data_IF_159104630086
#
_entry.id   IF_159104630086
#
_cell.length_a   1.000
_cell.length_b   1.000
_cell.length_c   1.000
_cell.angle_alpha   90.00
_cell.angle_beta   90.00
_cell.angle_gamma   90.00
#
_symmetry.space_group_name_H-M   'P 1'
#
loop_
_entity.id
_entity.type
_entity.pdbx_description
1 polymer ?
#
# COMPACT_ATOMS: atom_id res chain seq x y z
N UNK A 1 16.89 -9.95 22.45
CA UNK A 1 15.99 -9.18 21.18
C UNK A 1 15.15 -8.06 22.52
N UNK A 2 15.56 -6.94 22.11
CA UNK A 2 14.67 -5.45 22.47
C UNK A 2 13.44 -4.82 21.79
N UNK A 3 12.79 -4.44 23.14
CA UNK A 3 11.79 -3.99 22.14
C UNK A 3 11.69 -2.86 22.53
N UNK A 4 11.74 -1.80 21.68
CA UNK A 4 11.86 -0.25 21.94
C UNK A 4 10.61 0.60 22.10
N UNK A 5 10.16 1.01 23.27
CA UNK A 5 8.69 1.51 23.92
C UNK A 5 8.51 3.03 23.82
N UNK A 6 7.81 3.99 23.86
CA UNK A 6 7.95 5.58 23.83
C UNK A 6 7.42 5.85 25.38
N UNK A 7 7.56 5.37 26.46
CA UNK A 7 7.27 5.11 28.11
C UNK A 7 8.00 6.52 28.74
N UNK A 8 6.75 7.61 28.95
CA UNK A 8 7.28 8.38 29.70
C UNK A 8 7.70 8.04 31.22
N UNK A 9 6.84 7.23 32.26
CA UNK A 9 6.76 6.74 32.74
C UNK A 9 6.99 5.20 33.13
N UNK A 10 7.27 4.41 32.42
CA UNK A 10 7.64 3.38 32.53
C UNK A 10 9.24 2.86 33.03
N UNK A 11 9.27 1.33 33.48
CA UNK A 11 10.73 1.35 34.42
C UNK A 11 11.48 0.69 32.74
N UNK A 12 12.51 1.38 32.65
CA UNK A 12 13.40 0.92 31.61
C UNK A 12 14.35 -0.45 31.82
N UNK A 13 13.66 -1.60 30.44
CA UNK A 13 14.55 -2.67 31.11
C UNK A 13 13.80 -3.85 31.14
N UNK A 14 12.54 -3.87 31.64
CA UNK A 14 11.70 -5.04 32.05
C UNK A 14 11.70 -6.02 31.05
N UNK A 15 10.92 -6.90 31.38
CA UNK A 15 10.56 -8.04 30.54
C UNK A 15 9.51 -7.51 29.53
N UNK A 16 9.19 -7.80 28.43
CA UNK A 16 8.38 -8.11 27.06
C UNK A 16 7.18 -8.54 27.83
N UNK A 17 5.68 -8.04 27.80
CA UNK A 17 4.49 -8.99 27.61
C UNK A 17 4.65 -10.34 26.92
N UNK A 18 5.43 -9.96 25.45
CA UNK A 18 4.89 -11.04 24.96
C UNK A 18 6.15 -12.24 25.10
N UNK A 19 7.31 -11.99 26.34
CA UNK A 19 8.16 -12.86 26.62
C UNK A 19 7.57 -14.52 26.59
N UNK A 20 8.25 -15.32 25.73
CA UNK A 20 7.63 -16.53 25.98
C UNK A 20 8.01 -16.88 27.43
N UNK A 21 7.31 -17.35 27.98
CA UNK A 21 7.50 -18.13 29.63
C UNK A 21 8.47 -19.75 29.34
N UNK A 22 8.87 -20.05 30.41
CA UNK A 22 9.94 -21.10 30.64
C UNK A 22 9.36 -22.49 29.56
N UNK A 23 8.95 -22.94 29.74
CA UNK A 23 8.54 -24.13 29.30
C UNK A 23 8.29 -23.92 27.36
N UNK A 24 7.43 -22.44 27.26
CA UNK A 24 7.71 -22.43 25.24
C UNK A 24 9.17 -22.36 25.34
N UNK A 25 10.12 -21.64 25.87
CA UNK A 25 11.63 -21.38 25.73
C UNK A 25 12.36 -22.10 25.70
N UNK A 26 12.17 -23.79 26.64
CA UNK A 26 12.83 -24.92 26.27
C UNK A 26 11.91 -25.82 25.28
N UNK A 27 11.09 -25.84 25.05
CA UNK A 27 10.36 -26.65 24.16
C UNK A 27 10.77 -26.09 22.66
N UNK A 28 10.79 -24.65 22.05
CA UNK A 28 11.02 -23.81 21.43
C UNK A 28 12.94 -23.61 21.01
N UNK A 29 13.15 -23.91 22.09
CA UNK A 29 14.99 -23.13 21.78
C UNK A 29 15.09 -22.05 22.07
N UNK A 30 14.37 -21.12 22.55
CA UNK A 30 14.38 -19.61 22.16
C UNK A 30 15.17 -19.55 23.55
N UNK A 31 16.64 -18.74 23.09
CA UNK A 31 18.13 -18.83 23.89
C UNK A 31 17.77 -17.43 24.06
N UNK A 32 17.39 -15.75 23.57
CA UNK A 32 17.00 -14.63 23.65
C UNK A 32 16.10 -14.29 24.85
N UNK A 33 16.03 -13.23 25.63
CA UNK A 33 15.40 -12.19 26.51
C UNK A 33 14.69 -11.03 25.55
N UNK A 34 13.74 -10.54 26.04
CA UNK A 34 12.90 -9.80 25.34
C UNK A 34 12.83 -9.12 26.76
N UNK A 35 13.68 -7.50 26.57
CA UNK A 35 13.37 -6.55 27.32
C UNK A 35 12.81 -5.77 26.32
N UNK A 36 12.50 -4.47 27.17
CA UNK A 36 11.38 -3.27 26.80
C UNK A 36 12.57 -2.15 27.33
N UNK A 37 12.79 -1.30 26.24
CA UNK A 37 13.85 -0.30 26.46
C UNK A 37 13.22 1.06 26.02
N UNK A 38 13.82 2.37 26.85
CA UNK A 38 12.58 3.61 26.67
C UNK A 38 13.56 3.93 25.46
N UNK A 39 12.98 4.52 23.86
CA UNK A 39 13.63 5.14 22.71
C UNK A 39 14.02 6.63 23.30
N UNK A 40 13.20 7.34 23.74
CA UNK A 40 13.56 8.93 24.40
C UNK A 40 14.58 8.99 25.63
N UNK A 41 14.30 8.09 26.58
CA UNK A 41 15.96 7.88 27.21
C UNK A 41 17.26 7.23 26.77
N UNK A 42 17.10 6.19 26.13
CA UNK A 42 18.31 5.75 25.05
C UNK A 42 19.45 6.75 23.54
N UNK A 43 18.23 7.33 23.52
CA UNK A 43 18.33 8.24 21.59
C UNK A 43 17.88 9.43 21.54
N UNK A 44 17.44 9.74 22.90
CA UNK A 44 16.94 11.17 22.99
C UNK A 44 18.29 12.39 23.28
N UNK A 45 17.64 13.75 23.65
CA UNK A 45 18.24 14.72 23.94
C UNK A 45 18.97 14.18 25.43
N UNK A 46 20.65 14.01 25.80
CA UNK A 46 21.64 13.81 26.59
C UNK A 46 21.81 12.94 26.43
N UNK A 47 21.34 11.46 25.49
CA UNK A 47 22.29 10.27 26.07
C UNK A 47 22.99 10.34 25.37
N UNK A 48 24.19 9.31 25.37
CA UNK A 48 25.39 9.50 24.39
C UNK A 48 25.18 9.19 22.69
N UNK A 49 23.75 8.33 22.62
CA UNK A 49 23.66 8.35 21.47
C UNK A 49 22.86 9.63 20.73
N UNK A 50 22.26 10.44 21.94
CA UNK A 50 21.73 11.65 21.40
C UNK A 50 22.78 12.51 20.87
N UNK A 51 23.90 12.62 21.69
CA UNK A 51 25.11 13.45 21.19
C UNK A 51 25.63 13.29 19.61
N UNK A 52 25.28 11.74 19.18
CA UNK A 52 25.81 11.30 17.89
C UNK A 52 25.07 12.24 16.55
N UNK A 53 25.91 12.81 15.89
CA UNK A 53 24.92 13.16 14.86
C UNK A 53 24.51 11.80 13.41
N UNK A 54 24.07 11.08 14.18
CA UNK A 54 23.29 10.37 13.63
C UNK A 54 21.86 9.92 13.09
N UNK A 55 21.71 10.22 11.64
CA UNK A 55 20.33 10.34 11.35
C UNK A 55 20.11 8.84 10.85
N UNK A 56 19.49 8.26 12.31
CA UNK A 56 19.04 6.79 12.41
C UNK A 56 17.89 6.64 11.67
N UNK A 57 17.51 6.87 10.60
CA UNK A 57 15.83 6.66 9.98
C UNK A 57 15.67 5.46 9.06
N UNK A 58 17.11 4.62 9.35
CA UNK A 58 16.91 3.82 7.75
C UNK A 58 16.79 1.91 8.51
N UNK A 59 17.78 2.03 9.58
CA UNK A 59 17.79 0.89 9.95
C UNK A 59 17.26 0.26 11.06
N UNK A 60 15.65 0.96 11.27
CA UNK A 60 14.98 0.07 12.82
C UNK A 60 14.04 -1.05 12.09
N UNK A 61 14.08 -1.27 10.78
CA UNK A 61 12.69 -1.34 9.86
C UNK A 61 13.46 -2.58 9.43
N UNK A 62 14.21 -3.61 9.00
CA UNK A 62 14.88 -3.97 8.23
C UNK A 62 15.61 -5.55 8.91
N UNK A 63 14.75 -6.77 8.86
CA UNK A 63 15.61 -7.79 9.17
C UNK A 63 16.37 -8.05 10.45
N UNK A 64 16.37 -9.35 10.69
CA UNK A 64 17.08 -9.98 11.98
C UNK A 64 18.78 -9.69 11.66
N UNK A 65 19.42 -8.94 12.29
CA UNK A 65 20.90 -8.63 12.19
C UNK A 65 21.30 -9.56 13.65
N UNK A 66 22.09 -10.81 13.02
CA UNK A 66 23.05 -11.54 14.03
C UNK A 66 21.96 -12.36 14.94
N UNK A 67 20.63 -12.68 14.70
CA UNK A 67 19.76 -13.13 15.40
C UNK A 67 18.64 -12.01 16.00
N UNK A 68 18.91 -11.18 15.92
CA UNK A 68 18.24 -10.13 16.45
C UNK A 68 17.24 -8.77 16.04
N UNK A 69 16.71 -9.18 16.09
CA UNK A 69 15.21 -8.17 16.10
C UNK A 69 14.97 -7.08 16.68
N UNK A 70 14.75 -6.00 16.83
CA UNK A 70 13.97 -4.83 17.37
C UNK A 70 13.00 -4.33 16.62
N UNK A 71 11.99 -4.29 17.59
CA UNK A 71 10.52 -4.00 17.22
C UNK A 71 10.55 -2.65 18.05
N UNK A 72 10.02 -1.42 17.23
CA UNK A 72 9.73 -0.54 17.86
C UNK A 72 7.95 -0.79 18.10
N UNK A 73 7.37 -0.57 19.31
CA UNK A 73 6.22 -0.31 19.55
C UNK A 73 5.86 0.75 19.85
N UNK A 74 5.67 1.49 19.15
CA UNK A 74 4.91 2.93 18.81
C UNK A 74 3.05 3.02 19.20
N UNK A 75 2.54 1.83 19.39
CA UNK A 75 1.50 1.65 20.62
C UNK A 75 1.08 1.89 21.90
N UNK A 76 2.36 1.73 22.56
CA UNK A 76 2.44 2.32 24.13
C UNK A 76 2.71 3.46 24.12
N UNK A 77 2.40 4.23 23.59
CA UNK A 77 2.21 5.53 24.50
C UNK A 77 0.73 6.77 24.44
N UNK A 78 0.01 6.25 25.24
CA UNK A 78 -1.62 5.99 24.79
C UNK A 78 -1.58 7.37 25.73
N UNK A 79 -1.06 8.06 26.42
CA UNK A 79 -0.75 9.45 27.23
C UNK A 79 -0.28 10.62 26.63
N UNK A 80 0.99 10.25 25.52
CA UNK A 80 1.82 10.96 25.07
C UNK A 80 0.36 11.71 23.60
N UNK A 81 -0.09 12.84 23.73
CA UNK A 81 -0.84 13.37 22.80
C UNK A 81 -0.35 13.72 21.75
N UNK A 82 1.26 13.79 21.89
CA UNK A 82 1.81 14.34 20.26
C UNK A 82 2.38 13.14 19.81
N UNK A 83 2.89 11.74 20.58
CA UNK A 83 2.68 11.14 19.48
C UNK A 83 1.55 10.19 19.11
N UNK A 84 -0.34 10.64 19.94
CA UNK A 84 -1.51 9.97 19.15
C UNK A 84 -1.53 10.97 18.10
N UNK A 85 -0.89 12.18 18.21
CA UNK A 85 -1.66 13.14 17.10
C UNK A 85 -0.46 12.96 15.44
N UNK A 86 0.77 12.11 15.82
CA UNK A 86 1.84 11.89 14.78
C UNK A 86 1.01 10.17 14.63
N UNK A 87 0.70 9.57 15.19
CA UNK A 87 0.00 8.43 14.69
C UNK A 87 -1.21 8.51 14.11
N UNK A 88 -1.60 9.55 14.01
CA UNK A 88 -3.06 9.88 13.42
C UNK A 88 -2.73 10.51 11.90
N UNK A 89 -1.41 10.94 12.47
CA UNK A 89 -0.98 11.78 11.13
C UNK A 89 0.10 10.64 9.87
N UNK A 90 0.39 9.71 10.72
CA UNK A 90 1.04 8.57 9.66
C UNK A 90 -0.31 7.85 9.70
N UNK A 91 -1.28 7.34 9.78
CA UNK A 91 -2.43 6.57 9.31
C UNK A 91 -2.72 6.36 7.95
N UNK A 92 -2.66 7.98 7.25
CA UNK A 92 -2.33 7.77 5.85
C UNK A 92 -1.59 9.23 5.30
N UNK A 93 -0.52 8.54 4.46
CA UNK A 93 0.25 9.32 4.15
C UNK A 93 0.56 9.23 2.36
N UNK A 94 -0.51 10.09 1.67
CA UNK A 94 -0.30 10.30 0.09
C UNK A 94 0.82 9.47 -0.41
N UNK A 95 0.64 9.17 -1.80
CA UNK A 95 1.45 9.68 -2.98
C UNK A 95 1.86 10.81 -3.01
N UNK A 96 3.20 10.75 -4.01
CA UNK A 96 3.73 11.75 -3.81
C UNK A 96 2.52 12.69 -4.98
N UNK A 97 3.06 14.20 -4.91
CA UNK A 97 1.92 14.74 -6.32
C UNK A 97 2.20 14.00 -7.70
N UNK A 98 3.12 14.13 -8.58
CA UNK A 98 3.44 13.77 -9.47
C UNK A 98 2.11 12.21 -9.89
N UNK A 99 2.13 11.19 -8.96
CA UNK A 99 1.27 10.11 -8.90
C UNK A 99 -0.08 10.54 -9.08
N UNK A 100 -0.27 11.14 -7.52
CA UNK A 100 -2.30 11.82 -7.65
C UNK A 100 -2.62 12.40 -8.64
N UNK A 101 -1.65 13.20 -9.29
CA UNK A 101 -2.46 13.97 -10.10
C UNK A 101 -2.38 13.19 -11.60
N UNK A 102 -1.67 12.19 -11.83
CA UNK A 102 -1.61 11.45 -12.88
C UNK A 102 -2.47 10.56 -12.98
N UNK A 103 -3.09 9.72 -11.88
CA UNK A 103 -4.05 9.02 -12.01
C UNK A 103 -5.27 9.79 -11.84
N UNK A 104 -5.69 10.97 -11.06
CA UNK A 104 -6.94 11.93 -11.41
C UNK A 104 -7.12 12.46 -12.65
N UNK A 105 -6.15 12.83 -13.41
CA UNK A 105 -5.75 12.73 -14.62
C UNK A 105 -6.40 11.85 -15.51
N UNK A 106 -5.60 10.82 -14.98
CA UNK A 106 -6.61 9.53 -15.95
C UNK A 106 -8.02 9.14 -15.47
N UNK A 107 -8.48 9.53 -14.45
CA UNK A 107 -10.15 9.23 -13.87
C UNK A 107 -10.63 10.34 -14.99
N UNK A 108 -10.12 11.87 -14.73
CA UNK A 108 -11.22 12.66 -14.96
C UNK A 108 -10.96 12.82 -16.13
N UNK A 109 -10.11 12.67 -17.38
CA UNK A 109 -9.59 13.05 -18.64
C UNK A 109 -9.83 12.19 -19.64
N UNK A 110 -9.08 10.87 -19.13
CA UNK A 110 -9.10 9.41 -19.92
C UNK A 110 -11.05 8.71 -20.00
N UNK A 111 -11.07 8.40 -18.47
CA UNK A 111 -12.73 7.81 -18.34
C UNK A 111 -13.74 9.02 -18.66
N UNK A 112 -14.09 9.95 -17.46
CA UNK A 112 -14.86 11.16 -18.23
C UNK A 112 -16.49 10.43 -17.85
N UNK A 113 -16.32 9.50 -16.91
CA UNK A 113 -16.91 8.98 -15.91
C UNK A 113 -17.26 8.66 -15.26
N UNK A 114 -18.36 8.24 -13.98
CA UNK A 114 -18.79 7.41 -12.92
C UNK A 114 -18.43 5.95 -13.09
N UNK A 115 -17.36 5.47 -12.46
CA UNK A 115 -16.61 4.31 -13.48
C UNK A 115 -16.59 3.59 -11.85
N UNK A 116 -16.66 1.63 -11.78
CA UNK A 116 -16.39 0.76 -10.89
C UNK A 116 -14.53 0.83 -11.24
N UNK A 117 -13.96 0.18 -9.50
CA UNK A 117 -12.50 0.27 -10.00
C UNK A 117 -12.50 -1.67 -9.60
N UNK A 118 -12.18 -2.43 -10.57
CA UNK A 118 -11.78 -3.93 -10.25
C UNK A 118 -10.37 -3.83 -9.85
N UNK A 119 -10.32 -4.21 -8.47
CA UNK A 119 -8.48 -4.61 -8.52
C UNK A 119 -8.54 -6.11 -8.49
N UNK A 120 -8.06 -6.65 -9.32
CA UNK A 120 -8.04 -8.17 -9.20
C UNK A 120 -6.55 -8.69 -9.27
N UNK A 121 -6.21 -9.36 -8.42
CA UNK A 121 -4.72 -10.08 -8.08
C UNK A 121 -5.17 -11.51 -8.03
N UNK A 122 -4.21 -11.93 -9.62
CA UNK A 122 -4.97 -13.50 -10.14
C UNK A 122 -3.63 -13.99 -10.24
N UNK A 123 -2.61 -13.29 -10.60
CA UNK A 123 -1.52 -14.59 -10.64
C UNK A 123 -0.24 -14.67 -9.54
N UNK A 124 -0.59 -14.01 -8.38
CA UNK A 124 -0.12 -14.04 -6.96
C UNK A 124 -0.60 -15.38 -6.36
N UNK A 125 0.21 -16.43 -6.48
CA UNK A 125 0.41 -17.72 -6.02
C UNK A 125 -0.36 -17.67 -4.39
N UNK A 126 -1.13 -16.70 -3.44
CA UNK A 126 -1.53 -16.56 -2.77
C UNK A 126 -3.20 -16.56 -2.53
N UNK A 127 -3.24 -16.07 -3.88
CA UNK A 127 -4.78 -15.45 -4.38
C UNK A 127 -5.26 -16.53 -5.58
N UNK A 128 -3.87 -17.41 -5.98
CA UNK A 128 -5.06 -18.29 -7.13
C UNK A 128 -6.49 -18.84 -6.96
N UNK A 129 -6.45 -19.29 -5.41
CA UNK A 129 -7.95 -19.94 -4.99
C UNK A 129 -8.78 -18.87 -4.65
N UNK A 130 -8.74 -17.83 -5.22
CA UNK A 130 -9.69 -16.84 -4.63
C UNK A 130 -9.84 -16.12 -5.77
N UNK A 131 -9.96 -16.57 -7.04
CA UNK A 131 -10.34 -16.59 -8.49
C UNK A 131 -11.99 -16.35 -8.66
N UNK A 132 -12.89 -17.49 -8.17
CA UNK A 132 -14.20 -17.86 -8.35
C UNK A 132 -14.72 -16.64 -7.30
N UNK A 133 -14.34 -16.38 -6.04
CA UNK A 133 -14.82 -15.81 -4.90
C UNK A 133 -14.76 -13.82 -5.67
N UNK A 134 -13.48 -13.75 -6.19
CA UNK A 134 -13.17 -12.54 -6.80
C UNK A 134 -14.72 -12.01 -8.00
N UNK A 135 -14.15 -12.87 -8.98
CA UNK A 135 -15.08 -13.21 -10.12
C UNK A 135 -16.68 -12.99 -9.54
N UNK A 136 -16.68 -13.89 -8.55
CA UNK A 136 -18.47 -13.77 -8.20
C UNK A 136 -18.94 -12.25 -7.83
N UNK A 137 -18.21 -11.70 -6.56
CA UNK A 137 -18.45 -10.51 -5.93
C UNK A 137 -18.15 -9.55 -7.23
N UNK A 138 -17.16 -9.49 -8.13
CA UNK A 138 -17.26 -8.85 -9.42
C UNK A 138 -18.50 -8.98 -10.38
N UNK A 139 -19.23 -9.62 -10.27
CA UNK A 139 -20.11 -9.99 -11.48
C UNK A 139 -21.93 -9.90 -10.38
N UNK A 140 -21.67 -10.07 -9.16
CA UNK A 140 -22.87 -9.42 -8.91
C UNK A 140 -23.01 -7.71 -8.58
N UNK A 141 -21.64 -7.16 -8.40
CA UNK A 141 -21.75 -6.18 -8.25
C UNK A 141 -22.02 -5.16 -10.09
N UNK A 142 -21.61 -6.07 -11.09
CA UNK A 142 -21.87 -5.35 -12.33
C UNK A 142 -22.98 -5.85 -12.32
N UNK A 143 -24.33 -6.91 -12.17
CA UNK A 143 -25.01 -7.20 -12.40
C UNK A 143 -26.48 -6.34 -11.31
N UNK A 144 -25.90 -5.72 -10.18
CA UNK A 144 -26.84 -4.70 -9.83
C UNK A 144 -26.65 -3.34 -10.71
N UNK A 145 -25.31 -3.18 -10.94
CA UNK A 145 -25.23 -1.56 -11.75
C UNK A 145 -26.05 -1.80 -13.04
N UNK A 146 -25.64 -3.04 -13.87
CA UNK A 146 -26.69 -3.32 -15.00
C UNK A 146 -28.24 -2.84 -14.74
N UNK A 147 -28.87 -3.28 -13.73
CA UNK A 147 -30.30 -3.45 -13.60
C UNK A 147 -30.88 -0.95 -12.82
N UNK A 148 -29.51 -1.14 -12.22
CA UNK A 148 -30.14 -0.02 -11.72
C UNK A 148 -29.23 1.72 -12.55
N UNK A 149 -28.07 1.28 -12.97
CA UNK A 149 -27.45 2.17 -14.19
C UNK A 149 -27.91 2.29 -15.68
N UNK A 150 -27.18 3.39 -15.88
CA UNK A 150 -26.99 3.64 -17.45
C UNK A 150 -25.65 2.67 -18.00
N UNK A 151 -25.91 2.41 -19.30
CA UNK A 151 -25.06 1.31 -19.33
C UNK A 151 -24.36 2.44 -20.83
N UNK A 152 -23.29 1.60 -21.20
CA UNK A 152 -22.55 0.89 -20.86
C UNK A 152 -21.38 1.27 -19.43
N UNK A 153 -21.55 0.01 -18.39
CA UNK A 153 -20.75 0.66 -17.02
C UNK A 153 -19.53 0.86 -17.36
N UNK A 154 -18.63 2.04 -17.26
CA UNK A 154 -17.53 2.40 -16.71
C UNK A 154 -16.66 1.12 -16.01
N UNK A 155 -15.94 0.23 -16.64
CA UNK A 155 -14.43 -0.36 -15.98
C UNK A 155 -13.44 -0.13 -15.75
N UNK A 156 -12.71 0.52 -14.39
CA UNK A 156 -11.53 0.33 -14.68
C UNK A 156 -11.26 -1.02 -14.55
N UNK A 157 -9.92 -1.66 -14.65
CA UNK A 157 -9.57 -2.75 -14.20
C UNK A 157 -7.95 -2.81 -14.01
N UNK A 158 -7.53 -2.93 -12.73
CA UNK A 158 -6.40 -3.66 -12.18
C UNK A 158 -6.29 -4.89 -11.96
N UNK A 159 -5.22 -4.78 -12.50
CA UNK A 159 -4.84 -6.73 -12.51
C UNK A 159 -3.32 -7.13 -12.66
N UNK A 160 -3.31 -7.94 -12.44
CA UNK A 160 -1.73 -8.39 -12.64
C UNK A 160 -1.51 -9.85 -14.26
N UNK A 161 -3.05 -9.57 -14.57
CA UNK A 161 -3.21 -11.07 -15.07
C UNK A 161 -3.09 -10.23 -16.96
N UNK A 162 -2.31 -10.48 -17.64
CA UNK A 162 -2.22 -10.06 -19.28
C UNK A 162 -3.48 -10.14 -19.78
N UNK A 163 -3.96 -9.35 -20.62
CA UNK A 163 -4.67 -8.91 -21.60
C UNK A 163 -4.78 -10.40 -22.80
N UNK A 164 -3.28 -10.81 -23.00
CA UNK A 164 -3.40 -12.10 -23.74
C UNK A 164 -3.90 -13.66 -23.32
N UNK A 165 -4.15 -13.29 -21.83
CA UNK A 165 -4.49 -14.40 -20.70
C UNK A 165 -6.24 -14.16 -20.52
N UNK A 166 -7.04 -13.10 -20.70
CA UNK A 166 -8.19 -13.02 -20.65
C UNK A 166 -9.02 -13.76 -21.25
N UNK A 167 -8.69 -14.38 -22.12
CA UNK A 167 -9.75 -15.16 -22.97
C UNK A 167 -10.11 -16.60 -22.25
N UNK A 168 -11.65 -16.98 -22.27
CA UNK A 168 -11.73 -18.05 -21.38
C UNK A 168 -11.94 -17.43 -20.03
N UNK A 169 -12.01 -15.99 -19.41
CA UNK A 169 -12.35 -15.92 -18.40
C UNK A 169 -13.04 -14.75 -18.39
N UNK A 170 -13.79 -14.53 -17.01
CA UNK A 170 -14.82 -13.23 -16.97
C UNK A 170 -14.27 -11.79 -17.53
N UNK A 171 -13.13 -11.68 -17.11
CA UNK A 171 -12.79 -10.59 -17.71
C UNK A 171 -12.64 -10.62 -19.70
N UNK A 172 -12.25 -11.35 -20.37
CA UNK A 172 -12.36 -11.72 -21.43
C UNK A 172 -13.86 -11.56 -22.05
N UNK A 173 -14.98 -12.46 -21.22
CA UNK A 173 -16.38 -11.95 -21.57
C UNK A 173 -16.91 -10.66 -21.34
N UNK A 174 -16.00 -9.94 -20.38
CA UNK A 174 -16.63 -8.53 -20.23
C UNK A 174 -16.35 -7.74 -21.22
N UNK A 175 -14.65 -7.92 -22.10
CA UNK A 175 -13.95 -7.72 -22.96
C UNK A 175 -14.45 -7.65 -24.55
N UNK A 176 -15.77 -8.21 -24.45
CA UNK A 176 -16.32 -8.68 -25.46
C UNK A 176 -17.65 -8.17 -25.38
N UNK A 177 -18.13 -7.85 -24.67
CA UNK A 177 -19.75 -6.93 -24.53
C UNK A 177 -19.64 -5.77 -24.08
N UNK A 178 -19.11 -5.21 -25.40
CA UNK A 178 -18.69 -3.54 -25.36
C UNK A 178 -20.41 -2.59 -25.28
N UNK A 179 -21.36 -3.09 -25.36
CA UNK A 179 -22.95 -2.69 -24.88
C UNK A 179 -22.90 -2.41 -24.02
N UNK A 180 -22.67 -3.80 -22.86
CA UNK A 180 -22.81 -3.70 -21.37
C UNK A 180 -21.32 -2.65 -20.77
N UNK A 181 -20.49 -3.17 -21.28
CA UNK A 181 -18.84 -2.56 -20.64
C UNK A 181 -18.28 -1.79 -21.68
N UNK A 182 -17.64 -0.73 -20.65
CA UNK A 182 -16.70 -0.08 -21.44
C UNK A 182 -14.89 -0.33 -20.27
N UNK A 183 -13.98 -0.75 -20.55
CA UNK A 183 -13.30 -1.26 -19.76
C UNK A 183 -12.21 -0.26 -20.18
N UNK A 184 -11.28 0.38 -18.98
CA UNK A 184 -9.88 0.99 -18.91
C UNK A 184 -9.60 0.21 -18.39
N UNK A 185 -7.65 0.20 -18.88
CA UNK A 185 -6.87 -0.31 -17.98
C UNK A 185 -5.83 0.16 -18.26
N UNK A 186 -4.45 0.44 -17.80
CA UNK A 186 -3.13 1.12 -17.79
C UNK A 186 -2.47 0.31 -18.18
N UNK A 187 -1.46 -0.03 -18.66
CA UNK A 187 0.16 -0.73 -19.26
C UNK A 187 1.09 -0.07 -18.63
N UNK A 188 2.58 -0.05 -18.40
CA UNK A 188 3.68 0.24 -18.02
C UNK A 188 4.02 0.97 -19.48
N UNK A 189 4.09 0.79 -20.35
CA UNK A 189 4.31 1.65 -22.21
C UNK A 189 3.27 2.78 -22.09
N UNK A 190 2.02 3.32 -21.51
CA UNK A 190 1.40 4.15 -21.33
C UNK A 190 2.13 5.57 -21.01
N UNK A 191 1.41 5.94 -21.90
CA UNK A 191 2.57 7.66 -21.93
C UNK A 191 2.07 8.20 -20.70
N UNK A 192 1.17 8.55 -20.30
CA UNK A 192 1.25 8.46 -18.28
C UNK A 192 1.79 7.87 -17.93
N UNK A 193 2.21 6.80 -17.99
CA UNK A 193 2.64 6.13 -16.68
C UNK A 193 4.31 6.72 -17.01
N UNK A 194 4.72 6.25 -18.21
CA UNK A 194 6.18 7.50 -18.52
C UNK A 194 6.54 8.49 -18.49
N UNK A 195 4.90 9.45 -18.90
CA UNK A 195 5.52 11.03 -18.16
C UNK A 195 5.24 10.90 -16.40
N UNK A 196 4.78 10.40 -16.03
CA UNK A 196 4.71 10.28 -14.45
C UNK A 196 6.03 9.67 -13.93
N UNK A 197 6.61 8.86 -14.18
CA UNK A 197 8.13 8.32 -14.13
C UNK A 197 9.13 9.38 -14.56
N UNK A 198 9.04 10.29 -15.47
CA UNK A 198 10.00 10.96 -16.02
C UNK A 198 9.93 12.39 -15.06
N UNK A 199 8.55 12.69 -14.31
CA UNK A 199 8.89 13.86 -13.49
C UNK A 199 8.92 13.31 -12.37
N UNK A 200 8.63 12.18 -11.64
CA UNK A 200 9.05 11.89 -10.45
C UNK A 200 10.82 11.55 -10.77
N UNK A 201 11.49 11.36 -11.44
CA UNK A 201 13.55 11.55 -11.54
C UNK A 201 13.32 13.03 -11.48
N UNK A 202 13.02 14.09 -11.94
CA UNK A 202 12.98 15.32 -12.65
C UNK A 202 12.39 16.06 -11.30
N UNK A 203 11.65 15.48 -10.34
CA UNK A 203 11.13 16.46 -9.27
C UNK A 203 11.97 16.40 -7.97
N UNK A 204 13.11 15.13 -8.01
CA UNK A 204 14.21 15.17 -7.05
C UNK A 204 15.41 15.98 -7.32
N UNK A 205 14.98 17.21 -7.30
CA UNK A 205 16.03 18.29 -8.29
C UNK A 205 17.70 19.03 -7.00
N UNK A 206 17.37 17.64 -6.26
CA UNK A 206 18.77 17.40 -5.34
C UNK A 206 19.48 16.01 -5.51
N UNK A 207 18.68 15.12 -6.10
CA UNK A 207 19.75 13.84 -6.30
C UNK A 207 19.95 13.47 -7.86
N UNK A 208 21.13 13.66 -8.21
CA UNK A 208 21.52 13.57 -9.55
C UNK A 208 20.75 11.50 -9.58
N UNK A 209 19.87 11.54 -10.33
CA UNK A 209 19.48 10.21 -10.68
C UNK A 209 19.97 10.13 -11.91
N UNK A 210 20.66 9.39 -12.56
CA UNK A 210 21.02 8.93 -14.13
C UNK A 210 20.02 9.27 -14.87
N UNK A 211 20.07 9.86 -15.94
CA UNK A 211 18.96 9.78 -17.26
C UNK A 211 18.16 8.98 -17.73
N UNK A 212 16.21 9.52 -17.99
CA UNK A 212 15.15 8.37 -17.91
C UNK A 212 15.91 7.31 -18.86
N UNK A 213 16.99 6.63 -19.59
CA UNK A 213 17.38 6.07 -20.38
C UNK A 213 17.65 4.61 -19.55
N UNK A 214 17.86 4.74 -18.15
CA UNK A 214 17.96 4.12 -17.12
C UNK A 214 16.33 3.72 -15.74
N UNK A 215 15.39 3.75 -16.50
CA UNK A 215 14.49 3.34 -15.46
C UNK A 215 13.99 2.23 -15.27
N UNK A 216 14.80 1.65 -13.50
CA UNK A 216 15.12 0.18 -13.87
C UNK A 216 13.19 -0.43 -13.93
N UNK A 217 12.95 -1.85 -14.76
CA UNK A 217 11.57 -2.14 -15.36
C UNK A 217 10.61 -2.11 -14.21
N UNK A 218 11.34 -2.45 -13.00
CA UNK A 218 11.09 -2.38 -11.28
C UNK A 218 10.49 -1.08 -11.05
N UNK A 219 11.11 -0.04 -11.15
CA UNK A 219 10.47 1.24 -11.08
C UNK A 219 9.05 1.68 -11.48
N UNK A 220 8.79 1.14 -12.84
CA UNK A 220 7.71 1.66 -13.78
C UNK A 220 6.29 1.04 -13.49
N UNK A 221 6.47 -0.84 -13.41
CA UNK A 221 5.53 -1.09 -12.52
C UNK A 221 5.32 -0.89 -10.85
N UNK A 222 5.89 -0.03 -9.89
CA UNK A 222 6.01 0.22 -8.77
C UNK A 222 4.66 1.72 -9.04
N UNK A 223 5.78 2.54 -10.19
CA UNK A 223 4.42 3.90 -10.23
C UNK A 223 3.42 3.37 -11.25
N UNK A 224 3.30 2.25 -11.94
CA UNK A 224 2.14 1.84 -12.53
C UNK A 224 0.99 1.61 -11.21
N UNK A 225 1.28 0.74 -10.41
CA UNK A 225 0.67 0.02 -9.57
C UNK A 225 0.27 1.37 -8.60
N UNK A 226 1.33 2.58 -8.21
CA UNK A 226 0.46 3.54 -7.32
C UNK A 226 -0.31 4.68 -8.35
N UNK A 227 -0.18 4.41 -9.11
CA UNK A 227 -1.01 5.24 -10.40
C UNK A 227 -2.68 4.49 -10.57
N UNK A 228 -2.54 3.22 -10.73
CA UNK A 228 -3.83 2.32 -10.74
C UNK A 228 -4.58 2.58 -9.17
N UNK A 229 -3.82 2.42 -8.38
CA UNK A 229 -4.93 2.85 -6.85
C UNK A 229 -5.11 4.23 -6.79
N UNK A 230 -4.14 5.26 -7.16
CA UNK A 230 -4.88 6.40 -7.67
C UNK A 230 -5.93 6.54 -8.39
N UNK A 231 -6.41 5.78 -9.49
CA UNK A 231 -7.28 5.83 -10.04
C UNK A 231 -8.24 5.19 -9.35
N UNK A 232 -8.19 3.99 -8.96
CA UNK A 232 -9.13 3.12 -7.98
C UNK A 232 -9.71 3.95 -7.06
N UNK A 233 -9.52 4.76 -6.49
CA UNK A 233 -9.30 6.07 -5.01
C UNK A 233 -10.28 6.80 -5.94
N UNK A 234 -10.46 6.91 -7.13
CA UNK A 234 -11.24 7.95 -8.11
C UNK A 234 -12.74 7.05 -8.46
N UNK A 235 -13.07 6.00 -8.29
CA UNK A 235 -14.12 4.99 -8.30
C UNK A 235 -15.31 5.44 -8.03
N UNK A 236 -16.56 6.15 -8.80
CA UNK A 236 -17.46 6.65 -7.72
C UNK A 236 -18.34 5.14 -7.89
N UNK A 237 -18.93 4.81 -8.71
CA UNK A 237 -19.62 3.66 -8.62
C UNK A 237 -19.43 1.99 -7.49
N UNK A 238 -17.88 2.75 -6.95
CA UNK A 238 -17.76 2.02 -5.77
C UNK A 238 -16.03 0.84 -6.25
N UNK A 239 -15.49 -0.26 -5.17
CA UNK A 239 -14.61 -1.00 -5.47
C UNK A 239 -15.38 -2.28 -5.07
N UNK A 240 -14.39 -3.14 -5.98
CA UNK A 240 -14.02 -4.55 -5.88
C UNK A 240 -12.96 -4.99 -5.80
N UNK A 241 -12.30 -5.47 -4.86
CA UNK A 241 -10.85 -5.41 -4.62
C UNK A 241 -10.92 -7.30 -4.09
N UNK A 242 -9.65 -7.10 -4.53
CA UNK A 242 -9.41 -8.91 -4.20
C UNK A 242 -9.44 -9.30 -2.60
N UNK A 243 -10.16 -10.04 -2.02
CA UNK A 243 -9.82 -10.38 -0.45
C UNK A 243 -8.60 -10.73 0.00
N UNK A 244 -8.23 -10.05 1.36
CA UNK A 244 -7.06 -10.36 1.77
C UNK A 244 -5.58 -9.20 0.95
N UNK A 245 -6.16 -8.58 -0.10
CA UNK A 245 -5.01 -7.86 -0.82
C UNK A 245 -4.95 -6.16 -0.21
N UNK A 246 -3.27 -6.19 0.66
CA UNK A 246 -2.84 -4.74 0.79
C UNK A 246 -3.32 -3.54 -0.14
N UNK A 247 -3.30 -3.75 -1.24
CA UNK A 247 -3.48 -2.60 -2.20
C UNK A 247 -4.98 -2.37 -2.48
N UNK A 248 -6.21 -3.88 -2.35
CA UNK A 248 -7.30 -2.83 -1.95
C UNK A 248 -7.69 -1.92 -0.30
N UNK A 249 -6.69 -2.23 0.68
CA UNK A 249 -6.51 -1.80 1.57
C UNK A 249 -6.23 -0.18 1.59
N UNK A 250 -5.60 -0.28 0.59
CA UNK A 250 -4.67 0.83 0.73
C UNK A 250 -5.52 1.99 -0.19
N UNK A 251 -5.96 1.43 -1.62
CA UNK A 251 -7.34 2.44 -1.87
C UNK A 251 -8.54 2.60 -1.11
N UNK A 252 -9.16 1.88 -0.44
CA UNK A 252 -9.87 1.97 0.78
C UNK A 252 -9.77 3.23 1.72
N UNK A 253 -8.28 3.36 2.54
CA UNK A 253 -7.71 4.27 2.80
C UNK A 253 -8.34 5.35 2.07
N UNK A 254 -7.15 5.63 1.09
CA UNK A 254 -7.10 6.79 -0.08
C UNK A 254 -8.52 7.41 -0.42
N UNK A 255 -9.91 6.59 -0.46
CA UNK A 255 -11.12 6.65 -0.75
C UNK A 255 -11.84 7.80 0.34
N UNK A 256 -11.24 7.35 1.80
CA UNK A 256 -11.59 7.73 3.06
C UNK A 256 -11.09 8.89 3.54
N UNK A 257 -9.98 8.81 3.29
CA UNK A 257 -9.27 10.32 3.03
C UNK A 257 -9.33 11.30 1.82
N UNK A 258 -10.45 11.11 1.29
CA UNK A 258 -10.80 11.96 -0.02
C UNK A 258 -9.92 12.61 -0.93
N UNK A 259 -8.95 11.32 -1.24
CA UNK A 259 -7.77 11.82 -2.39
C UNK A 259 -8.18 12.20 -3.59
N UNK A 260 -9.56 11.73 -4.07
CA UNK A 260 -10.13 12.03 -5.21
C UNK A 260 -11.36 13.08 -4.93
N UNK A 261 -11.28 14.18 -4.48
CA UNK A 261 -12.51 14.81 -4.91
C UNK A 261 -12.43 16.02 -5.33
N UNK A 262 -13.51 16.35 -5.93
CA UNK A 262 -13.63 17.15 -7.31
C UNK A 262 -13.11 18.51 -6.83
#
# INVERSE_FOLDING_TARGET
MTVWTYQKDGEDGILDSFQAGDELRKKKKITFVRKRRDVHRTFGPGSEAGSASVLAFGSLFTAPYQGSESHIDIHEAPQDQRIQSLIQKIEFIPFVPEIINSGKKFALQTIKAPFLCAQLRLLDGQFKNHWRATFQALKEKLDFLKEKGPLPIHVFVMTDLPMSNWTGTYLGDMAKDSDAFKLFILREGDKLVMDTAKKLVSGGRNAKFPSAKHCNPQSLSDILLFVEETVCSCARLGLVGTAGSTIAESIELMRKNSICSP
#
